data_IF_898875791705
#
_entry.id   IF_898875791705
#
_cell.length_a   1.000
_cell.length_b   1.000
_cell.length_c   1.000
_cell.angle_alpha   90.00
_cell.angle_beta   90.00
_cell.angle_gamma   90.00
#
_symmetry.space_group_name_H-M   'P 1'
#
loop_
_entity.id
_entity.type
_entity.pdbx_description
1 polymer ?
#
# COMPACT_ATOMS: atom_id res chain seq x y z
N UNK A 1 -8.32 0.55 -27.23
CA UNK A 1 -8.54 1.03 -25.56
C UNK A 1 -8.25 0.00 -24.52
N UNK A 2 -7.67 0.18 -24.00
CA UNK A 2 -6.51 -0.55 -22.77
C UNK A 2 -7.91 -1.01 -21.71
N UNK A 3 -7.76 -2.43 -20.59
CA UNK A 3 -8.90 -2.25 -19.52
C UNK A 3 -8.74 -1.50 -18.49
N UNK A 4 -7.35 -0.86 -17.84
CA UNK A 4 -7.49 0.91 -17.19
C UNK A 4 -8.31 1.84 -17.60
N UNK A 5 -8.46 2.08 -19.11
CA UNK A 5 -8.90 2.90 -18.94
C UNK A 5 -10.50 2.66 -19.40
N UNK A 6 -10.91 1.54 -19.74
CA UNK A 6 -12.28 0.83 -19.88
C UNK A 6 -12.73 1.12 -18.20
N UNK A 7 -12.20 0.81 -17.59
CA UNK A 7 -12.23 0.81 -16.09
C UNK A 7 -12.97 2.35 -15.23
N UNK A 8 -11.41 3.23 -15.83
CA UNK A 8 -11.40 4.56 -15.66
C UNK A 8 -13.06 5.23 -16.19
N UNK A 9 -13.64 4.95 -17.41
CA UNK A 9 -14.53 5.64 -17.85
C UNK A 9 -16.17 5.24 -17.55
N UNK A 10 -16.14 4.28 -17.28
CA UNK A 10 -17.23 2.88 -16.17
C UNK A 10 -17.44 3.86 -14.71
N UNK A 11 -16.50 4.02 -14.29
CA UNK A 11 -16.11 4.60 -12.86
C UNK A 11 -16.50 5.89 -12.94
N UNK A 12 -16.02 6.91 -13.80
CA UNK A 12 -16.79 8.15 -14.19
C UNK A 12 -18.10 8.57 -14.20
N UNK A 13 -18.45 7.51 -14.96
CA UNK A 13 -19.81 7.44 -15.48
C UNK A 13 -20.76 7.18 -14.07
N UNK A 14 -20.44 6.54 -12.82
CA UNK A 14 -20.77 5.88 -12.03
C UNK A 14 -20.43 7.28 -10.92
N UNK A 15 -20.42 8.54 -11.40
CA UNK A 15 -20.12 9.32 -10.58
C UNK A 15 -18.69 9.39 -9.48
N UNK A 16 -17.69 8.34 -9.84
CA UNK A 16 -16.27 8.38 -8.95
C UNK A 16 -15.43 9.50 -9.57
N UNK A 17 -14.92 9.94 -8.87
CA UNK A 17 -13.47 10.62 -9.12
C UNK A 17 -12.38 9.12 -9.15
N UNK A 18 -11.67 9.44 -10.54
CA UNK A 18 -11.17 8.54 -11.30
C UNK A 18 -9.40 9.53 -10.71
N UNK A 19 -8.56 8.56 -10.43
CA UNK A 19 -6.74 9.05 -10.29
C UNK A 19 -6.79 7.81 -11.65
N UNK A 20 -6.16 7.88 -12.80
CA UNK A 20 -5.16 6.99 -13.67
C UNK A 20 -3.86 6.84 -13.66
N UNK A 21 -3.63 5.68 -13.25
CA UNK A 21 -1.89 5.86 -13.57
C UNK A 21 -1.04 6.70 -12.67
N UNK A 22 -1.49 7.51 -11.24
CA UNK A 22 -0.72 8.22 -10.69
C UNK A 22 0.02 7.74 -9.41
N UNK A 23 1.26 8.53 -9.70
CA UNK A 23 2.04 7.92 -8.20
C UNK A 23 1.99 8.94 -6.68
N UNK A 24 2.19 7.31 -5.97
CA UNK A 24 1.53 7.80 -4.71
C UNK A 24 2.89 7.28 -3.87
N UNK A 25 3.33 8.03 -3.22
CA UNK A 25 4.54 8.08 -2.74
C UNK A 25 5.59 7.31 -3.53
N UNK A 26 5.80 6.13 -3.71
CA UNK A 26 7.55 5.21 -4.21
C UNK A 26 6.50 4.35 -5.30
N UNK A 27 5.44 4.73 -5.07
CA UNK A 27 4.76 3.81 -6.51
C UNK A 27 3.66 4.74 -7.77
N UNK A 28 3.61 3.70 -8.71
CA UNK A 28 2.66 4.09 -9.18
C UNK A 28 1.46 2.93 -9.45
N UNK A 29 0.20 3.81 -9.09
CA UNK A 29 -1.10 2.59 -9.12
C UNK A 29 -1.86 2.97 -10.58
N UNK A 30 -2.51 1.87 -10.70
CA UNK A 30 -2.92 1.92 -11.77
C UNK A 30 -4.70 2.84 -11.73
N UNK A 31 -5.28 2.59 -10.92
CA UNK A 31 -6.81 3.22 -10.54
C UNK A 31 -6.41 3.78 -9.13
N UNK A 32 -7.06 4.81 -8.91
CA UNK A 32 -7.80 4.94 -7.39
C UNK A 32 -8.82 5.93 -7.81
N UNK A 33 -10.05 5.77 -7.16
CA UNK A 33 -11.53 6.17 -7.48
C UNK A 33 -11.77 6.25 -5.46
N UNK A 34 -12.49 7.63 -6.06
CA UNK A 34 -13.06 8.04 -4.79
C UNK A 34 -14.88 8.53 -4.60
N UNK A 35 -15.56 8.18 -3.44
CA UNK A 35 -16.98 8.53 -3.94
C UNK A 35 -16.77 8.74 -2.38
N UNK A 36 -17.23 9.70 -1.68
CA UNK A 36 -17.60 10.62 -0.40
C UNK A 36 -16.04 9.80 0.21
N UNK A 37 -16.39 9.22 1.72
CA UNK A 37 -15.53 8.62 2.81
C UNK A 37 -15.17 7.47 1.91
N UNK A 38 -15.44 6.93 0.46
CA UNK A 38 -14.61 5.70 0.27
C UNK A 38 -13.96 5.52 -0.81
N UNK A 39 -12.50 5.18 -0.73
CA UNK A 39 -11.32 5.15 -1.66
C UNK A 39 -11.43 3.64 -1.99
N UNK A 40 -11.29 3.22 -3.23
CA UNK A 40 -10.71 1.94 -3.56
C UNK A 40 -9.98 2.24 -4.45
N UNK A 41 -8.39 1.13 -4.30
CA UNK A 41 -7.17 1.10 -4.71
C UNK A 41 -7.21 -0.50 -5.44
N UNK A 42 -6.96 -0.01 -6.71
CA UNK A 42 -7.27 -0.12 -8.05
C UNK A 42 -5.99 -0.37 -8.52
N UNK A 43 -5.80 -2.77 -8.71
CA UNK A 43 -4.83 -2.97 -9.54
C UNK A 43 -5.69 -3.39 -10.79
N UNK A 44 -5.59 -2.96 -12.22
CA UNK A 44 -5.87 -3.82 -13.32
C UNK A 44 -4.30 -4.57 -13.86
N UNK A 45 -5.15 -6.08 -14.28
CA UNK A 45 -4.40 -7.11 -14.88
C UNK A 45 -5.15 -7.93 -16.15
N UNK A 46 -5.16 -6.89 -17.14
CA UNK A 46 -5.56 -7.42 -18.86
C UNK A 46 -4.61 -8.82 -19.06
N UNK A 47 -4.72 -9.95 -18.36
CA UNK A 47 -3.99 -11.44 -18.53
C UNK A 47 -4.87 -11.89 -19.45
N UNK A 48 -4.34 -13.21 -20.51
CA UNK A 48 -4.96 -14.03 -21.73
C UNK A 48 -4.48 -15.25 -19.83
N UNK A 49 -4.96 -15.42 -18.55
CA UNK A 49 -5.26 -16.14 -17.46
C UNK A 49 -5.06 -15.80 -16.54
N UNK A 50 -6.01 -16.74 -15.23
CA UNK A 50 -6.48 -15.62 -13.99
C UNK A 50 -5.05 -15.27 -13.33
N UNK A 51 -5.89 -14.25 -12.53
CA UNK A 51 -4.57 -13.28 -11.83
C UNK A 51 -4.10 -14.76 -10.61
N UNK A 52 -2.78 -14.62 -10.32
CA UNK A 52 -2.16 -15.50 -9.53
C UNK A 52 -1.67 -14.80 -8.11
N UNK A 53 -1.53 -15.43 -7.01
CA UNK A 53 -1.09 -15.22 -5.72
C UNK A 53 0.00 -13.57 -5.75
N UNK A 54 0.45 -13.38 -7.17
CA UNK A 54 1.25 -11.93 -6.89
C UNK A 54 0.50 -10.61 -7.45
N UNK A 55 -0.89 -11.47 -7.87
CA UNK A 55 -1.19 -10.17 -8.57
C UNK A 55 -2.32 -9.64 -7.13
N UNK A 56 -2.46 -10.38 -6.21
CA UNK A 56 -2.76 -9.73 -5.17
C UNK A 56 -1.66 -9.40 -4.27
N UNK A 57 -0.88 -10.09 -3.65
CA UNK A 57 0.42 -9.34 -2.66
C UNK A 57 0.89 -8.02 -3.86
N UNK A 58 0.78 -7.71 -5.14
CA UNK A 58 1.32 -6.48 -5.91
C UNK A 58 -0.08 -5.51 -5.61
N UNK A 59 -1.68 -5.74 -5.13
CA UNK A 59 -2.45 -5.14 -5.21
C UNK A 59 -2.61 -4.65 -3.77
N UNK A 60 -2.01 -5.27 -2.74
CA UNK A 60 -1.90 -5.26 -1.31
C UNK A 60 -0.75 -4.37 -0.97
N UNK A 61 0.48 -3.89 -1.57
CA UNK A 61 1.69 -3.30 -1.67
C UNK A 61 1.01 -1.82 -1.86
N UNK A 62 0.25 -1.73 -3.02
CA UNK A 62 0.00 -0.66 -3.55
C UNK A 62 -1.27 0.21 -3.00
N UNK A 63 -2.15 -0.73 -1.85
CA UNK A 63 -2.94 -0.31 -1.08
C UNK A 63 -1.90 0.32 -0.10
N UNK A 64 -0.92 -0.54 0.22
CA UNK A 64 -0.14 0.05 2.11
C UNK A 64 0.30 1.53 1.51
N UNK A 65 1.02 1.46 0.44
CA UNK A 65 1.19 2.63 -0.23
C UNK A 65 0.82 3.68 -0.33
N UNK A 66 -0.85 3.56 -0.86
CA UNK A 66 -1.44 4.90 -0.73
C UNK A 66 -2.15 4.91 0.29
N UNK A 67 -1.77 4.44 1.54
CA UNK A 67 -2.49 4.59 2.64
C UNK A 67 -1.20 5.37 3.47
N UNK A 68 -0.49 5.28 3.10
CA UNK A 68 1.18 5.78 3.34
C UNK A 68 1.27 7.13 3.30
N UNK A 69 0.98 7.46 1.77
CA UNK A 69 0.71 8.88 1.02
C UNK A 69 -0.50 9.73 1.51
N UNK A 70 -1.27 8.76 2.17
CA UNK A 70 -2.48 9.51 2.62
C UNK A 70 -2.11 10.11 4.41
N UNK A 71 -1.46 9.12 5.31
CA UNK A 71 -1.21 9.73 6.21
C UNK A 71 0.36 10.30 6.61
N UNK A 72 1.07 10.19 5.48
CA UNK A 72 2.06 11.22 5.56
C UNK A 72 1.64 12.49 4.54
N UNK A 73 1.23 12.81 3.75
CA UNK A 73 1.39 13.83 2.78
C UNK A 73 0.29 14.17 3.19
N UNK A 74 -0.99 13.91 3.35
CA UNK A 74 -2.67 14.55 3.74
C UNK A 74 -3.02 15.30 5.16
N UNK A 75 -1.95 14.16 6.61
CA UNK A 75 -2.06 14.09 7.57
C UNK A 75 -1.09 14.64 8.08
N UNK A 76 0.09 14.52 7.39
CA UNK A 76 1.36 14.97 8.44
C UNK A 76 1.68 13.74 9.11
N UNK A 77 1.23 12.42 9.10
CA UNK A 77 1.57 11.65 10.01
C UNK A 77 2.17 10.58 9.20
N UNK A 78 3.47 9.97 10.23
CA UNK A 78 4.15 9.17 10.08
C UNK A 78 4.43 8.09 10.30
N UNK A 79 3.47 6.35 10.31
CA UNK A 79 3.39 5.46 11.42
C UNK A 79 4.46 4.42 10.86
N UNK A 80 5.00 3.76 11.82
CA UNK A 80 6.12 3.49 11.75
C UNK A 80 5.78 1.57 12.15
N UNK A 81 5.69 0.59 11.61
CA UNK A 81 5.41 -0.77 12.33
C UNK A 81 6.57 -1.25 13.13
N UNK A 82 6.72 -1.70 14.51
CA UNK A 82 7.35 -2.09 15.29
C UNK A 82 7.13 -3.42 16.23
N UNK A 83 7.88 -4.16 15.82
CA UNK A 83 8.04 -5.44 16.56
C UNK A 83 9.09 -5.50 17.80
N UNK A 84 8.60 -5.66 18.46
CA UNK A 84 9.55 -6.18 19.82
C UNK A 84 9.25 -7.18 20.70
N UNK A 85 10.95 -7.88 20.60
CA UNK A 85 11.17 -9.28 21.28
C UNK A 85 12.29 -9.41 21.87
N UNK A 86 12.35 -10.07 22.61
CA UNK A 86 13.80 -10.26 23.68
C UNK A 86 14.88 -10.67 21.91
N UNK A 87 14.73 -11.69 21.27
CA UNK A 87 15.27 -12.17 20.44
C UNK A 87 14.42 -12.07 19.10
N UNK A 88 15.54 -12.14 17.78
CA UNK A 88 14.53 -12.63 16.32
C UNK A 88 15.26 -13.26 15.89
N UNK A 89 14.66 -14.57 14.93
CA UNK A 89 15.22 -15.53 13.96
C UNK A 89 16.14 -14.96 12.94
N UNK A 90 16.65 -15.28 12.33
CA UNK A 90 17.28 -14.74 11.12
C UNK A 90 16.35 -14.82 9.78
N UNK A 91 15.73 -15.52 9.45
CA UNK A 91 14.37 -15.92 8.72
C UNK A 91 13.08 -14.44 9.10
N UNK A 92 13.29 -14.50 10.41
CA UNK A 92 11.82 -13.26 10.94
C UNK A 92 12.47 -11.95 10.57
N UNK A 93 13.92 -11.90 11.09
CA UNK A 93 14.59 -10.35 10.43
C UNK A 93 14.78 -10.49 8.96
N UNK A 94 14.98 -10.82 8.14
CA UNK A 94 14.96 -10.92 6.89
C UNK A 94 13.32 -10.44 6.33
N UNK A 95 12.26 -11.47 7.01
CA UNK A 95 11.07 -10.79 6.73
C UNK A 95 11.03 -9.64 7.53
N UNK A 96 10.85 -8.60 8.49
CA UNK A 96 10.90 -7.61 9.17
C UNK A 96 11.64 -6.51 8.08
N UNK A 97 12.50 -6.67 7.39
CA UNK A 97 13.40 -5.72 6.84
C UNK A 97 12.28 -5.76 5.71
N UNK A 98 12.24 -6.36 4.78
CA UNK A 98 11.07 -6.82 3.66
C UNK A 98 9.75 -5.91 4.00
N UNK A 99 9.19 -5.81 5.18
CA UNK A 99 8.14 -5.56 5.34
C UNK A 99 8.12 -4.00 6.12
N UNK A 100 9.01 -3.58 5.96
CA UNK A 100 9.75 -2.37 6.73
C UNK A 100 9.45 -2.04 8.71
N UNK A 101 9.44 -3.22 9.18
CA UNK A 101 8.95 -3.44 10.42
C UNK A 101 10.44 -3.06 11.04
N UNK A 102 10.31 -1.93 12.04
CA UNK A 102 11.47 -2.17 12.90
C UNK A 102 11.72 -3.18 13.90
N UNK A 103 12.56 -3.62 14.39
CA UNK A 103 12.90 -4.28 15.66
C UNK A 103 13.51 -3.58 16.17
N UNK A 104 13.16 -3.97 17.82
CA UNK A 104 13.62 -3.38 19.59
C UNK A 104 14.02 -4.47 20.05
N UNK A 105 14.99 -4.78 21.27
CA UNK A 105 14.49 -5.66 22.47
C UNK A 105 14.18 -4.25 23.32
N UNK A 106 13.15 -5.03 24.33
CA UNK A 106 12.90 -3.97 25.38
C UNK A 106 13.90 -2.82 25.91
N UNK A 107 14.54 -3.23 25.85
CA UNK A 107 15.60 -2.34 26.44
C UNK A 107 16.18 -1.37 25.19
N UNK A 108 16.36 -1.47 23.51
CA UNK A 108 16.59 -0.53 23.12
C UNK A 108 15.15 0.31 22.64
N UNK A 109 14.55 -0.62 23.20
CA UNK A 109 12.73 0.46 23.17
C UNK A 109 12.71 1.55 24.25
N UNK A 110 13.36 1.17 25.12
CA UNK A 110 13.15 2.09 26.27
C UNK A 110 14.18 3.02 25.66
N UNK A 111 15.55 3.17 25.52
CA UNK A 111 16.19 3.99 25.23
C UNK A 111 15.94 4.59 24.07
N UNK A 112 15.31 4.72 23.50
CA UNK A 112 14.50 5.56 22.10
C UNK A 112 12.69 6.09 22.41
N UNK A 113 12.15 5.71 23.41
CA UNK A 113 10.70 6.01 24.04
C UNK A 113 11.57 7.65 25.46
N UNK A 114 12.39 7.87 25.88
CA UNK A 114 13.70 8.57 26.62
C UNK A 114 13.95 10.26 24.98
#
# INVERSE_FOLDING_TARGET
MGLEEKVAEMARAYGWHVELRKKHGGRVQDLILRRGGLVLVIQVKDLSSPAGPRAVSQTKKDFDEYIKHLLGEKLGITVIPVLISNDLSDRARRRALSYGIRYYTPNDLEKILK
#
